data_IF_504711784276
#
_entry.id   IF_504711784276
#
_cell.length_a   1.000
_cell.length_b   1.000
_cell.length_c   1.000
_cell.angle_alpha   90.00
_cell.angle_beta   90.00
_cell.angle_gamma   90.00
#
_symmetry.space_group_name_H-M   'P 1'
#
loop_
_entity.id
_entity.type
_entity.pdbx_description
1 polymer ?
#
# COMPACT_ATOMS: atom_id res chain seq x y z
N UNK A 1 -9.03 -46.05 -16.87
CA UNK A 1 -7.85 -44.92 -17.51
C UNK A 1 -9.12 -43.84 -17.03
N UNK A 2 -8.42 -42.63 -15.63
CA UNK A 2 -9.46 -41.47 -15.86
C UNK A 2 -9.15 -40.53 -16.31
N UNK A 3 -9.83 -39.63 -16.71
CA UNK A 3 -10.00 -38.37 -17.64
C UNK A 3 -10.03 -36.98 -16.62
N UNK A 4 -10.24 -37.64 -15.09
CA UNK A 4 -9.61 -36.02 -14.37
C UNK A 4 -8.44 -35.55 -13.78
N UNK A 5 -7.64 -36.08 -14.61
CA UNK A 5 -6.18 -35.60 -13.71
C UNK A 5 -5.66 -34.58 -14.49
N UNK A 6 -6.00 -34.04 -15.41
CA UNK A 6 -5.62 -32.25 -16.15
C UNK A 6 -5.88 -31.25 -15.05
N UNK A 7 -7.14 -31.77 -13.68
CA UNK A 7 -7.07 -30.18 -13.15
C UNK A 7 -6.00 -29.42 -12.40
N UNK A 8 -5.11 -29.85 -11.96
CA UNK A 8 -3.87 -29.69 -11.55
C UNK A 8 -2.51 -28.89 -11.92
N UNK A 9 -2.58 -28.46 -13.48
CA UNK A 9 -1.04 -28.26 -13.45
C UNK A 9 -0.79 -27.12 -13.80
N UNK A 10 -1.51 -25.54 -13.35
CA UNK A 10 -1.68 -24.05 -13.38
C UNK A 10 -1.73 -23.37 -12.32
N UNK A 11 -2.30 -23.75 -10.84
CA UNK A 11 -1.90 -22.95 -9.62
C UNK A 11 -0.39 -23.32 -9.12
N UNK A 12 -0.19 -21.86 -9.21
CA UNK A 12 1.78 -21.92 -8.13
C UNK A 12 1.18 -22.59 -6.87
N UNK A 13 2.17 -23.14 -6.54
CA UNK A 13 2.43 -24.06 -5.34
C UNK A 13 2.92 -22.64 -3.93
N UNK A 14 1.50 -22.06 -3.84
CA UNK A 14 1.66 -20.86 -2.76
C UNK A 14 2.20 -21.77 -1.40
N UNK A 15 2.95 -21.28 -0.83
CA UNK A 15 3.60 -21.94 0.48
C UNK A 15 2.64 -21.67 1.65
N UNK A 16 1.65 -20.63 1.64
CA UNK A 16 0.07 -20.37 2.17
C UNK A 16 -0.21 -19.40 1.28
N UNK A 17 -1.78 -20.09 1.30
CA UNK A 17 -3.00 -19.22 0.78
C UNK A 17 -4.09 -19.70 1.65
N UNK A 18 -4.54 -18.12 2.32
CA UNK A 18 -5.91 -18.18 3.33
C UNK A 18 -7.23 -18.79 2.45
N UNK A 19 -8.13 -18.41 3.39
CA UNK A 19 -9.37 -19.10 2.73
C UNK A 19 -9.57 -18.23 1.39
N UNK A 20 -10.18 -19.32 0.56
CA UNK A 20 -10.74 -19.31 -0.91
C UNK A 20 -12.95 -18.80 -0.57
N UNK A 21 -13.64 -18.38 -1.22
CA UNK A 21 -12.79 -17.08 -2.35
C UNK A 21 -12.55 -16.09 -1.05
N UNK A 22 -11.39 -15.25 -1.33
CA UNK A 22 -11.19 -13.91 -0.81
C UNK A 22 -12.49 -13.04 -0.58
N UNK A 23 -12.66 -12.82 0.63
CA UNK A 23 -13.81 -11.83 1.22
C UNK A 23 -13.06 -10.69 1.21
N UNK A 24 -14.28 -9.97 0.69
CA UNK A 24 -14.27 -8.47 0.93
C UNK A 24 -14.57 -7.75 2.02
N UNK A 25 -13.91 -6.63 3.00
CA UNK A 25 -14.39 -6.12 4.12
C UNK A 25 -15.83 -5.59 3.82
N UNK A 26 -16.44 -5.85 5.16
CA UNK A 26 -18.19 -5.82 5.25
C UNK A 26 -18.52 -4.60 5.12
N UNK A 27 -18.23 -3.20 4.74
CA UNK A 27 -18.12 -2.17 4.47
C UNK A 27 -19.25 -1.52 3.86
N UNK A 28 -18.61 -1.52 2.30
CA UNK A 28 -19.35 -1.72 1.06
C UNK A 28 -20.19 -2.71 0.77
N UNK A 29 -21.04 -3.58 1.02
CA UNK A 29 -21.45 -4.74 0.86
C UNK A 29 -23.17 -4.46 1.01
N UNK A 30 -23.56 -5.32 -0.51
CA UNK A 30 -24.96 -5.05 -0.66
C UNK A 30 -25.59 -6.71 -0.23
N UNK A 31 -26.36 -6.66 -0.02
CA UNK A 31 -27.41 -6.02 0.88
C UNK A 31 -26.68 -5.55 1.95
N UNK A 32 -26.89 -4.05 2.59
CA UNK A 32 -26.30 -3.24 3.80
C UNK A 32 -25.95 -4.06 4.89
N UNK A 33 -24.66 -4.45 5.61
CA UNK A 33 -24.87 -4.96 6.99
C UNK A 33 -24.03 -4.05 7.87
N UNK A 34 -24.67 -2.95 8.13
CA UNK A 34 -24.52 -2.24 9.37
C UNK A 34 -23.45 -2.64 10.63
N UNK A 35 -24.19 -3.72 11.71
CA UNK A 35 -23.43 -3.95 12.55
C UNK A 35 -22.07 -4.57 12.65
N UNK A 36 -21.79 -5.82 10.90
CA UNK A 36 -20.59 -6.37 10.49
C UNK A 36 -19.92 -5.54 9.86
N UNK A 37 -19.76 -4.21 9.59
CA UNK A 37 -19.38 -2.66 9.27
C UNK A 37 -18.73 -2.46 10.56
N UNK A 38 -19.69 -1.57 11.42
CA UNK A 38 -19.23 -1.42 12.76
C UNK A 38 -17.83 -1.96 13.50
N UNK A 39 -18.25 -3.49 13.32
CA UNK A 39 -17.02 -4.56 13.91
C UNK A 39 -16.19 -4.54 13.10
N UNK A 40 -16.29 -4.18 12.35
CA UNK A 40 -14.80 -4.31 11.04
C UNK A 40 -14.35 -3.18 11.88
N UNK A 41 -14.85 -2.03 11.72
CA UNK A 41 -14.28 -0.77 12.13
C UNK A 41 -13.44 -0.58 13.28
N UNK A 42 -14.11 -1.43 14.42
CA UNK A 42 -13.35 -1.59 15.72
C UNK A 42 -12.50 -2.90 15.94
N UNK A 43 -12.50 -3.18 14.68
CA UNK A 43 -11.56 -4.54 14.95
C UNK A 43 -10.03 -4.59 14.71
N UNK A 44 -9.26 -5.53 15.30
CA UNK A 44 -8.04 -5.37 15.07
C UNK A 44 -7.28 -5.37 13.66
N UNK A 45 -7.79 -5.80 12.77
CA UNK A 45 -7.61 -5.58 11.27
C UNK A 45 -7.46 -4.15 11.10
N UNK A 46 -8.80 -3.29 11.53
CA UNK A 46 -9.06 -1.60 10.65
C UNK A 46 -8.10 -1.15 11.99
N UNK A 47 -8.73 -0.78 13.05
CA UNK A 47 -8.66 0.13 14.42
C UNK A 47 -7.33 0.10 14.94
N UNK A 48 -6.83 -1.21 15.44
CA UNK A 48 -5.83 -1.61 15.89
C UNK A 48 -4.67 -1.91 15.31
N UNK A 49 -4.83 -1.99 13.72
CA UNK A 49 -3.65 -2.44 12.58
C UNK A 49 -3.23 -1.13 11.63
N UNK A 50 -4.45 -0.44 11.75
CA UNK A 50 -4.33 0.81 10.73
C UNK A 50 -4.39 2.07 11.85
N UNK A 51 -5.61 2.42 12.05
CA UNK A 51 -5.65 3.88 12.43
C UNK A 51 -4.99 4.04 13.76
N UNK A 52 -5.03 3.46 15.10
CA UNK A 52 -4.67 3.46 16.29
C UNK A 52 -2.84 3.45 16.00
N UNK A 53 -2.00 2.57 14.81
CA UNK A 53 -0.87 2.87 15.00
C UNK A 53 -0.29 3.94 14.29
N UNK A 54 -0.86 4.19 12.56
CA UNK A 54 -0.78 5.32 12.26
C UNK A 54 -1.14 6.42 12.55
N UNK A 55 -2.08 6.58 13.53
CA UNK A 55 -2.11 7.70 14.14
C UNK A 55 -1.82 8.56 15.50
N UNK A 56 -1.22 7.47 16.00
CA UNK A 56 -0.10 7.45 17.27
C UNK A 56 1.27 8.31 16.31
N UNK A 57 1.25 7.46 15.40
CA UNK A 57 2.96 7.93 14.71
C UNK A 57 2.62 9.12 14.13
N UNK A 58 1.62 9.62 13.31
CA UNK A 58 1.41 10.83 12.95
C UNK A 58 1.14 11.81 14.19
N UNK A 59 0.52 11.69 15.23
CA UNK A 59 0.55 12.38 16.35
C UNK A 59 2.07 12.72 16.88
N UNK A 60 3.19 11.91 17.15
CA UNK A 60 4.55 12.02 17.28
C UNK A 60 4.79 12.34 16.15
N UNK A 61 4.93 12.16 15.06
CA UNK A 61 5.69 13.02 13.96
C UNK A 61 5.04 15.11 14.37
N UNK A 62 3.44 15.03 14.13
CA UNK A 62 3.61 15.79 14.29
C UNK A 62 3.90 16.89 15.96
N UNK A 63 3.90 16.05 16.93
CA UNK A 63 4.22 16.74 17.84
C UNK A 63 5.52 16.84 17.87
N UNK A 64 6.49 15.99 17.96
CA UNK A 64 7.90 16.48 18.04
C UNK A 64 8.69 16.03 16.75
N UNK A 65 8.61 15.53 15.77
CA UNK A 65 9.18 15.44 14.76
C UNK A 65 9.43 16.43 13.67
N UNK A 66 8.10 16.92 13.53
CA UNK A 66 7.51 18.16 12.57
C UNK A 66 8.94 19.71 13.14
N UNK A 67 9.41 20.10 11.71
CA UNK A 67 9.92 21.60 12.39
C UNK A 67 8.48 22.42 12.65
N UNK A 68 8.79 23.25 13.52
CA UNK A 68 8.14 25.06 13.75
C UNK A 68 7.43 25.10 12.95
N UNK A 69 6.02 25.52 12.64
CA UNK A 69 5.06 25.34 11.82
C UNK A 69 5.63 26.85 10.96
N UNK A 70 6.15 28.30 12.01
CA UNK A 70 6.35 29.24 11.68
C UNK A 70 8.18 29.20 10.73
N UNK A 71 8.59 28.35 11.10
CA UNK A 71 10.08 27.72 9.84
C UNK A 71 9.51 27.96 8.30
N UNK A 72 8.48 26.96 8.33
CA UNK A 72 7.76 26.59 7.43
C UNK A 72 7.41 27.58 6.23
N UNK A 73 7.59 28.62 7.25
CA UNK A 73 6.27 30.09 6.09
C UNK A 73 7.54 30.36 4.72
N UNK A 74 8.49 30.05 4.49
CA UNK A 74 9.95 30.28 3.78
C UNK A 74 10.64 28.92 3.30
N UNK A 75 10.73 28.60 2.27
CA UNK A 75 11.44 27.41 1.99
C UNK A 75 12.66 27.81 2.29
N UNK A 76 13.41 27.06 4.03
CA UNK A 76 14.95 26.94 3.74
C UNK A 76 15.16 25.26 3.60
N UNK A 77 16.47 25.20 3.03
CA UNK A 77 16.64 23.56 2.92
C UNK A 77 16.99 23.01 4.25
N UNK A 78 17.03 23.76 5.71
CA UNK A 78 17.42 23.26 6.63
C UNK A 78 15.81 22.56 7.44
N UNK A 79 15.00 23.28 6.93
CA UNK A 79 13.06 22.62 7.82
C UNK A 79 13.51 21.32 6.59
N UNK A 80 13.32 21.57 5.34
CA UNK A 80 13.53 20.74 4.57
C UNK A 80 14.17 19.20 4.39
N UNK A 81 15.28 19.71 4.63
CA UNK A 81 16.11 18.29 4.94
C UNK A 81 15.92 17.61 6.02
N UNK A 82 15.17 18.75 7.31
CA UNK A 82 14.69 18.08 8.25
C UNK A 82 13.88 16.89 8.47
N UNK A 83 12.80 17.54 7.59
CA UNK A 83 11.38 16.48 6.96
C UNK A 83 12.03 15.23 6.11
N UNK A 84 12.84 15.50 5.63
CA UNK A 84 13.33 14.42 4.35
C UNK A 84 14.06 13.06 5.26
N UNK A 85 15.25 13.78 6.12
CA UNK A 85 15.86 12.82 7.27
C UNK A 85 14.66 11.92 7.92
N UNK A 86 14.05 12.51 8.63
CA UNK A 86 12.76 12.31 9.39
C UNK A 86 12.09 10.88 8.45
N UNK A 87 11.13 11.35 7.24
CA UNK A 87 10.88 10.56 6.43
C UNK A 87 11.63 9.34 5.94
N UNK A 88 12.99 9.55 5.89
CA UNK A 88 14.07 8.51 5.50
C UNK A 88 14.34 7.55 6.64
N UNK A 89 14.79 8.23 7.67
CA UNK A 89 14.58 7.33 9.41
C UNK A 89 13.44 6.36 9.58
N UNK A 90 12.15 6.76 9.30
CA UNK A 90 11.32 6.27 9.80
C UNK A 90 10.68 5.44 8.73
N UNK A 91 11.20 5.39 7.80
CA UNK A 91 10.93 4.28 6.32
C UNK A 91 12.03 3.16 6.44
N UNK A 92 13.48 3.28 6.70
CA UNK A 92 14.06 2.74 6.89
C UNK A 92 14.17 1.96 8.38
N UNK A 93 14.04 2.38 9.44
CA UNK A 93 13.33 1.47 10.69
C UNK A 93 12.21 0.49 10.61
N UNK A 94 11.24 1.16 10.12
CA UNK A 94 9.81 0.15 9.82
C UNK A 94 10.16 -0.38 8.90
N UNK A 95 10.30 0.00 7.46
CA UNK A 95 10.37 -1.05 6.24
C UNK A 95 11.45 -1.90 6.12
N UNK A 96 12.87 -0.94 6.77
CA UNK A 96 13.87 -1.97 6.76
C UNK A 96 13.61 -2.81 7.94
N UNK A 97 13.88 -2.37 9.07
CA UNK A 97 12.88 -3.17 10.15
C UNK A 97 12.11 -4.99 9.61
N UNK A 98 10.87 -4.63 9.06
CA UNK A 98 10.19 -5.83 8.91
C UNK A 98 11.07 -6.58 7.52
N UNK A 99 12.03 -6.11 6.41
CA UNK A 99 12.62 -6.67 5.48
C UNK A 99 14.08 -7.69 6.66
N UNK A 100 14.28 -7.01 7.58
CA UNK A 100 15.70 -8.04 8.28
C UNK A 100 14.47 -8.63 9.14
N UNK A 101 13.80 -8.59 9.59
CA UNK A 101 12.63 -9.37 10.56
C UNK A 101 12.45 -10.66 9.72
N UNK A 102 11.74 -10.55 8.35
CA UNK A 102 11.04 -11.98 7.74
C UNK A 102 12.32 -12.18 6.65
N UNK A 103 13.12 -11.52 6.26
CA UNK A 103 14.04 -11.95 4.94
C UNK A 103 15.73 -12.24 5.50
N UNK A 104 15.93 -11.35 6.26
CA UNK A 104 17.37 -11.74 6.97
C UNK A 104 17.57 -12.47 8.10
N UNK A 105 16.80 -12.17 8.96
CA UNK A 105 17.23 -13.26 10.23
C UNK A 105 15.51 -13.93 10.01
N UNK A 106 14.74 -13.98 8.89
CA UNK A 106 13.85 -14.82 9.03
C UNK A 106 13.14 -15.42 10.27
N UNK A 107 12.64 -14.80 11.08
CA UNK A 107 12.52 -15.00 12.28
C UNK A 107 10.88 -15.50 12.57
N UNK A 108 10.15 -15.69 11.47
CA UNK A 108 8.54 -16.54 10.92
C UNK A 108 9.09 -17.49 10.16
N UNK A 109 10.21 -17.45 9.32
CA UNK A 109 10.50 -18.55 8.34
C UNK A 109 9.57 -18.65 7.50
N UNK A 110 8.47 -19.57 7.30
CA UNK A 110 7.52 -19.92 6.34
C UNK A 110 5.88 -19.23 6.49
N UNK A 111 5.95 -19.64 7.92
CA UNK A 111 4.55 -19.28 8.60
C UNK A 111 3.83 -17.98 7.89
N UNK A 112 2.60 -18.03 7.27
CA UNK A 112 1.78 -17.09 6.36
C UNK A 112 2.64 -16.59 5.12
N UNK A 113 3.81 -17.08 4.57
CA UNK A 113 4.32 -16.56 3.41
C UNK A 113 3.88 -16.65 2.48
N UNK A 114 3.51 -16.40 1.42
CA UNK A 114 2.22 -16.68 -0.26
C UNK A 114 3.30 -17.75 -0.95
N UNK A 115 4.39 -16.96 -1.28
CA UNK A 115 5.48 -17.58 -2.35
C UNK A 115 6.50 -17.89 -1.48
N UNK A 116 7.34 -18.89 -2.36
CA UNK A 116 8.55 -19.28 -1.93
C UNK A 116 9.68 -18.57 -2.62
N UNK A 117 9.36 -17.91 -3.50
CA UNK A 117 10.20 -17.14 -4.81
C UNK A 117 11.47 -16.25 -3.94
N UNK A 118 12.36 -16.56 -4.19
CA UNK A 118 13.73 -15.22 -4.21
C UNK A 118 13.70 -14.46 -4.63
N UNK A 119 14.45 -13.04 -3.68
CA UNK A 119 14.49 -12.06 -4.55
C UNK A 119 15.75 -12.16 -5.45
N UNK A 120 15.56 -11.53 -6.76
CA UNK A 120 16.50 -11.45 -7.86
C UNK A 120 18.16 -11.11 -7.69
N UNK A 121 18.86 -11.58 -7.87
CA UNK A 121 20.32 -11.45 -7.71
C UNK A 121 20.89 -11.88 -9.26
N UNK A 122 21.96 -11.34 -9.48
CA UNK A 122 22.58 -10.70 -10.71
C UNK A 122 21.64 -11.19 -12.03
N UNK A 123 20.65 -10.04 -11.74
CA UNK A 123 19.51 -9.59 -12.86
C UNK A 123 19.59 -8.34 -13.62
N UNK A 124 19.96 -8.11 -14.95
CA UNK A 124 20.13 -7.11 -15.65
C UNK A 124 18.99 -6.21 -15.07
N UNK A 125 17.72 -6.34 -14.85
CA UNK A 125 16.66 -5.47 -15.15
C UNK A 125 16.54 -4.77 -13.27
N UNK A 126 17.41 -5.28 -12.40
CA UNK A 126 17.49 -3.83 -11.26
C UNK A 126 19.18 -3.32 -11.54
N UNK A 127 18.77 -1.75 -11.09
CA UNK A 127 19.89 -1.32 -10.37
C UNK A 127 20.95 -2.18 -9.77
N UNK A 128 22.26 -1.86 -9.86
CA UNK A 128 23.47 -3.14 -9.08
C UNK A 128 22.90 -4.52 -9.31
N UNK A 129 22.29 -5.15 -9.97
CA UNK A 129 21.63 -6.63 -10.50
C UNK A 129 21.19 -7.09 -9.48
N UNK A 130 20.66 -6.37 -8.14
CA UNK A 130 20.14 -6.95 -7.53
C UNK A 130 18.90 -6.58 -6.62
N UNK A 131 18.17 -7.17 -6.48
CA UNK A 131 16.35 -6.78 -6.18
C UNK A 131 16.49 -5.99 -5.13
N UNK A 132 17.14 -6.00 -4.22
CA UNK A 132 16.89 -5.52 -2.56
C UNK A 132 17.42 -4.24 -2.96
N UNK A 133 18.82 -3.76 -3.40
CA UNK A 133 19.51 -2.59 -3.52
C UNK A 133 18.85 -1.80 -4.83
N UNK A 134 18.13 -2.05 -5.34
CA UNK A 134 17.23 -1.34 -6.54
C UNK A 134 16.14 -1.11 -5.87
N UNK A 135 15.23 -2.02 -5.04
CA UNK A 135 13.90 -1.53 -4.81
C UNK A 135 14.67 -0.38 -3.24
N UNK A 136 15.60 -0.53 -2.57
CA UNK A 136 16.04 0.64 -1.84
C UNK A 136 16.42 1.65 -2.44
N UNK A 137 17.04 1.76 -3.19
CA UNK A 137 17.09 2.99 -3.75
C UNK A 137 16.07 3.88 -4.36
N UNK A 138 14.93 2.71 -5.34
CA UNK A 138 13.54 3.96 -5.62
C UNK A 138 12.56 3.95 -4.41
N UNK A 139 12.70 3.35 -3.30
CA UNK A 139 12.05 3.72 -2.18
C UNK A 139 12.53 5.02 -1.74
N UNK A 140 14.01 5.06 -1.66
CA UNK A 140 14.31 6.44 -0.28
C UNK A 140 14.77 7.26 -1.16
N UNK A 141 15.27 7.34 -2.50
CA UNK A 141 15.89 8.51 -3.50
C UNK A 141 14.68 8.78 -4.08
N UNK A 142 13.87 8.23 -4.84
CA UNK A 142 12.55 8.47 -5.77
C UNK A 142 11.13 8.59 -4.12
N UNK A 143 10.53 7.41 -3.57
CA UNK A 143 9.65 7.62 -2.71
C UNK A 143 9.41 8.39 -1.68
N UNK A 144 11.11 8.37 -0.80
CA UNK A 144 10.56 9.73 0.37
C UNK A 144 10.76 11.01 -0.17
N UNK A 145 11.76 10.88 -1.16
CA UNK A 145 11.79 12.01 -2.19
C UNK A 145 10.52 13.12 -2.00
N UNK A 146 9.10 12.20 -3.12
CA UNK A 146 7.91 12.87 -3.57
C UNK A 146 7.20 12.94 -1.96
N UNK A 147 7.38 11.73 -1.31
CA UNK A 147 6.51 12.07 0.20
C UNK A 147 7.00 12.97 0.78
N UNK A 148 8.00 13.50 0.71
CA UNK A 148 8.13 14.66 1.49
C UNK A 148 8.28 16.18 1.01
N UNK A 149 8.24 15.97 -0.32
CA UNK A 149 7.83 16.95 -0.95
C UNK A 149 6.40 17.40 -1.23
N UNK A 150 5.47 16.12 -0.87
CA UNK A 150 4.29 16.60 -0.74
C UNK A 150 3.98 17.45 0.96
N UNK A 151 4.92 16.56 1.83
CA UNK A 151 4.37 17.19 3.28
C UNK A 151 4.92 18.61 3.24
N UNK A 152 6.50 18.89 2.88
CA UNK A 152 6.53 20.33 2.57
C UNK A 152 6.00 21.30 1.42
N UNK A 153 4.85 20.50 0.96
CA UNK A 153 3.93 21.68 0.49
C UNK A 153 2.70 22.16 1.36
N UNK A 154 2.13 21.19 1.97
CA UNK A 154 1.45 21.25 2.78
C UNK A 154 1.70 21.98 3.99
N UNK A 155 3.36 21.95 4.59
CA UNK A 155 3.21 22.73 5.69
C UNK A 155 3.31 23.92 5.60
N UNK A 156 4.39 24.51 4.32
CA UNK A 156 4.48 25.56 3.83
C UNK A 156 3.28 26.27 3.38
N UNK A 157 2.18 25.63 3.19
CA UNK A 157 0.71 25.99 2.41
C UNK A 157 -0.03 26.50 4.27
N UNK A 158 -0.02 25.59 4.82
CA UNK A 158 -0.47 25.80 6.30
C UNK A 158 0.19 26.88 6.98
N UNK A 159 1.43 27.36 6.69
CA UNK A 159 2.58 28.30 7.67
C UNK A 159 1.74 29.76 6.92
N UNK A 160 1.44 29.89 5.76
CA UNK A 160 1.14 31.10 5.04
C UNK A 160 -0.25 31.10 5.09
N UNK A 161 -0.65 30.29 5.34
CA UNK A 161 -2.36 30.36 5.62
C UNK A 161 -3.23 30.01 4.04
N UNK A 162 -2.50 29.53 3.37
CA UNK A 162 -2.67 29.15 2.01
C UNK A 162 -4.08 28.19 1.64
N UNK A 163 -4.52 27.74 3.17
CA UNK A 163 -5.57 26.52 3.08
C UNK A 163 -6.46 26.86 4.19
N UNK A 164 -7.87 26.81 3.01
CA UNK A 164 -8.53 28.11 3.53
C UNK A 164 -10.04 26.95 4.46
N UNK A 165 -9.25 25.52 4.82
CA UNK A 165 -10.29 24.89 5.73
C UNK A 165 -9.32 24.07 6.69
N UNK A 166 -8.81 24.55 7.67
CA UNK A 166 -7.74 24.41 8.63
C UNK A 166 -8.83 23.42 9.94
N UNK A 167 -8.55 22.29 10.43
CA UNK A 167 -9.42 21.90 11.61
C UNK A 167 -8.97 22.18 12.93
N UNK A 168 -9.65 22.24 13.46
CA UNK A 168 -9.24 22.38 15.26
C UNK A 168 -9.62 20.91 15.66
N UNK A 169 -9.12 20.59 16.31
CA UNK A 169 -9.72 19.15 16.80
C UNK A 169 -10.30 19.38 18.01
N UNK A 170 -10.20 20.57 18.64
CA UNK A 170 -10.60 20.96 20.03
C UNK A 170 -12.40 21.49 20.05
N UNK A 171 -12.37 21.76 18.51
CA UNK A 171 -13.67 22.52 18.15
C UNK A 171 -14.39 21.46 17.60
N UNK A 172 -13.51 20.73 17.10
CA UNK A 172 -14.39 19.57 15.75
C UNK A 172 -13.67 18.41 16.24
N UNK A 173 -13.70 17.52 17.88
CA UNK A 173 -13.22 16.50 17.94
C UNK A 173 -14.01 15.16 16.95
N UNK A 174 -15.48 14.94 16.96
CA UNK A 174 -15.73 13.98 16.54
C UNK A 174 -15.21 13.92 14.69
N UNK A 175 -15.62 15.39 14.05
CA UNK A 175 -14.85 14.93 12.46
C UNK A 175 -13.39 14.92 12.29
N UNK A 176 -12.55 15.22 13.41
CA UNK A 176 -11.35 14.99 13.48
C UNK A 176 -10.98 13.04 13.59
N UNK A 177 -11.50 12.44 14.15
CA UNK A 177 -11.69 11.46 14.78
C UNK A 177 -11.96 10.42 13.10
N UNK A 178 -13.40 10.84 12.52
CA UNK A 178 -13.62 10.55 11.27
C UNK A 178 -13.10 10.64 10.20
N UNK A 179 -12.15 11.82 10.12
CA UNK A 179 -11.60 11.86 8.76
C UNK A 179 -10.05 11.21 9.19
N UNK A 180 -9.98 10.32 10.01
CA UNK A 180 -8.33 9.14 10.47
C UNK A 180 -9.37 7.72 9.70
N UNK A 181 -10.38 7.84 10.11
CA UNK A 181 -11.12 6.71 9.66
C UNK A 181 -11.35 6.73 8.16
N UNK A 182 -11.40 7.86 7.72
CA UNK A 182 -12.09 8.18 6.21
C UNK A 182 -10.69 7.67 5.38
N UNK A 183 -9.56 8.29 6.08
CA UNK A 183 -8.34 8.22 4.64
C UNK A 183 -8.25 7.07 4.51
N UNK A 184 -7.76 5.91 4.84
CA UNK A 184 -7.71 4.47 4.06
C UNK A 184 -8.76 4.07 3.38
N UNK A 185 -10.02 4.64 3.26
CA UNK A 185 -11.15 4.16 2.13
C UNK A 185 -10.98 5.18 1.12
N UNK A 186 -10.79 6.31 1.17
CA UNK A 186 -10.24 7.09 0.13
C UNK A 186 -9.60 6.87 -0.68
N UNK A 187 -7.80 6.37 -0.19
CA UNK A 187 -6.87 6.27 -0.59
C UNK A 187 -7.51 4.79 -1.09
N UNK A 188 -7.93 3.53 -1.01
CA UNK A 188 -8.43 2.37 -1.62
C UNK A 188 -9.17 2.72 -2.89
N UNK A 189 -9.96 3.57 -2.96
CA UNK A 189 -10.71 4.09 -4.22
C UNK A 189 -10.04 4.94 -4.71
N UNK A 190 -9.14 5.77 -4.53
CA UNK A 190 -7.55 6.28 -5.53
C UNK A 190 -6.86 5.33 -6.03
N UNK A 191 -6.54 4.63 -5.16
CA UNK A 191 -5.46 3.75 -5.46
C UNK A 191 -5.91 2.50 -6.55
N UNK A 192 -7.60 2.14 -6.97
CA UNK A 192 -7.70 1.74 -7.66
C UNK A 192 -7.53 2.36 -8.76
N UNK A 193 -8.41 3.47 -9.07
CA UNK A 193 -8.41 4.25 -10.68
C UNK A 193 -6.86 4.69 -11.12
N UNK A 194 -5.94 5.08 -9.92
CA UNK A 194 -4.43 4.87 -10.63
C UNK A 194 -3.58 4.46 -10.79
N UNK A 195 -4.07 3.04 -10.16
CA UNK A 195 -3.15 1.74 -10.22
C UNK A 195 -3.79 1.18 -11.58
N UNK A 196 -5.02 1.13 -11.81
CA UNK A 196 -5.79 0.69 -13.41
C UNK A 196 -5.13 1.35 -14.18
N UNK A 197 -5.34 3.07 -14.07
CA UNK A 197 -4.71 3.98 -15.23
C UNK A 197 -2.91 3.73 -15.60
N UNK A 198 -2.03 3.13 -14.53
CA UNK A 198 -0.84 3.12 -14.49
C UNK A 198 -0.26 1.71 -14.88
N UNK A 199 -1.16 0.70 -15.31
CA UNK A 199 -1.48 0.03 -16.17
C UNK A 199 -2.00 0.24 -17.84
N UNK A 200 -1.87 1.18 -18.08
CA UNK A 200 -2.23 1.57 -19.65
C UNK A 200 -0.71 1.59 -19.90
N UNK A 201 -1.05 1.03 -21.09
CA UNK A 201 1.20 0.50 -21.64
C UNK A 201 1.81 1.99 -21.43
N UNK A 202 1.35 2.90 -21.81
CA UNK A 202 2.90 3.94 -22.07
C UNK A 202 2.85 4.37 -20.69
N UNK A 203 2.34 4.46 -19.42
CA UNK A 203 2.30 4.67 -18.20
C UNK A 203 2.93 3.28 -17.56
N UNK A 204 2.25 1.83 -18.19
CA UNK A 204 3.33 0.96 -17.10
C UNK A 204 4.72 1.18 -17.69
N UNK A 205 4.88 1.27 -19.41
CA UNK A 205 6.44 1.09 -19.86
C UNK A 205 7.32 2.14 -18.91
N UNK A 206 6.88 3.73 -19.06
CA UNK A 206 7.52 4.56 -18.01
C UNK A 206 8.29 4.51 -16.79
N UNK A 207 6.58 4.02 -16.31
CA UNK A 207 6.42 4.10 -14.61
C UNK A 207 6.47 2.84 -14.23
N UNK A 208 5.35 1.78 -14.23
CA UNK A 208 5.04 0.75 -13.52
C UNK A 208 5.22 -0.85 -13.49
N UNK A 209 6.15 -0.35 -14.81
CA UNK A 209 7.38 -1.63 -14.83
C UNK A 209 8.33 -1.59 -13.56
N UNK A 210 8.94 -0.46 -13.23
CA UNK A 210 9.69 -0.39 -12.02
C UNK A 210 9.16 -1.00 -10.82
N UNK A 211 8.11 -0.69 -10.38
CA UNK A 211 7.52 -1.84 -9.28
C UNK A 211 7.03 -2.98 -9.94
N UNK A 212 6.88 -3.42 -11.43
CA UNK A 212 6.26 -4.58 -11.43
C UNK A 212 7.15 -5.80 -11.80
N UNK A 213 8.45 -5.37 -11.98
CA UNK A 213 9.59 -6.34 -12.21
C UNK A 213 9.89 -6.83 -10.97
N UNK A 214 9.30 -6.80 -9.64
CA UNK A 214 9.74 -6.72 -8.69
C UNK A 214 8.35 -8.51 -8.32
N UNK A 215 8.52 -9.15 -9.00
CA UNK A 215 7.64 -10.59 -8.93
C UNK A 215 7.39 -11.12 -7.63
N UNK A 216 8.95 -11.43 -6.99
CA UNK A 216 8.80 -11.73 -5.71
C UNK A 216 8.92 -10.03 -4.65
N UNK A 217 8.09 -10.36 -3.78
CA UNK A 217 7.36 -9.11 -3.16
C UNK A 217 8.36 -9.18 -1.94
N UNK A 218 8.59 -7.80 -1.17
CA UNK A 218 9.01 -7.54 0.02
C UNK A 218 8.69 -6.60 0.68
N UNK A 219 9.34 -5.90 1.18
CA UNK A 219 9.05 -4.49 2.13
C UNK A 219 9.00 -3.36 1.39
N UNK A 220 10.68 -3.75 1.12
CA UNK A 220 10.99 -2.45 -0.23
C UNK A 220 10.26 -2.59 -1.18
N UNK A 221 9.74 -3.26 -2.03
CA UNK A 221 8.97 -2.96 -3.21
C UNK A 221 8.07 -2.73 -3.20
N UNK A 222 7.44 -2.93 -2.42
CA UNK A 222 5.58 -2.15 -1.41
C UNK A 222 5.98 -0.52 -2.39
N UNK A 223 7.06 0.17 -2.04
CA UNK A 223 7.44 1.56 -2.49
C UNK A 223 8.12 1.67 -3.32
N UNK A 224 8.92 0.87 -3.84
CA UNK A 224 9.69 0.70 -5.19
C UNK A 224 8.72 1.14 -6.41
N UNK A 225 9.06 2.62 -6.90
CA UNK A 225 8.44 2.90 -7.85
C UNK A 225 8.96 4.14 -8.94
N UNK A 226 9.08 4.15 -9.79
CA UNK A 226 9.27 5.15 -10.64
C UNK A 226 9.03 6.99 -10.20
N UNK A 227 10.04 7.31 -9.94
CA UNK A 227 9.10 9.20 -9.62
C UNK A 227 7.88 9.62 -10.34
N UNK A 228 7.33 9.17 -11.34
CA UNK A 228 6.49 9.76 -11.91
C UNK A 228 4.94 8.67 -11.28
N UNK A 229 5.38 7.05 -11.06
CA UNK A 229 4.45 6.75 -10.45
C UNK A 229 4.46 6.98 -9.03
N UNK A 230 5.32 7.52 -8.05
CA UNK A 230 4.98 7.91 -6.52
C UNK A 230 4.52 9.30 -6.30
N UNK A 231 4.74 10.26 -7.87
CA UNK A 231 4.13 11.58 -8.01
C UNK A 231 2.14 11.13 -7.95
N UNK A 232 2.04 10.13 -9.03
CA UNK A 232 0.32 10.08 -9.15
C UNK A 232 -0.12 9.11 -7.87
N UNK A 233 0.67 8.13 -7.48
CA UNK A 233 0.09 7.35 -6.33
C UNK A 233 0.19 8.27 -4.84
N UNK A 234 0.93 9.08 -4.51
CA UNK A 234 0.65 9.69 -3.30
C UNK A 234 -0.24 10.97 -3.93
N UNK A 235 -0.78 11.20 -4.68
CA UNK A 235 -1.24 12.57 -5.50
C UNK A 235 -3.13 12.26 -4.21
N UNK A 236 -3.34 11.55 -3.57
CA UNK A 236 -4.33 11.37 -3.19
C UNK A 236 -4.52 12.21 -1.59
N UNK A 237 -3.39 12.72 -1.06
CA UNK A 237 -2.89 13.53 -0.31
C UNK A 237 -3.35 15.03 -0.44
N UNK A 238 -4.03 15.35 -1.56
CA UNK A 238 -4.08 16.65 -2.24
C UNK A 238 -5.85 16.59 -1.79
N UNK A 239 -6.58 16.05 -1.98
CA UNK A 239 -7.78 15.98 -1.29
C UNK A 239 -8.01 16.69 -0.22
N UNK A 240 -6.75 17.20 1.03
CA UNK A 240 -6.76 17.55 1.68
C UNK A 240 -6.47 19.62 1.68
N UNK A 241 -6.40 20.13 0.59
CA UNK A 241 -7.10 21.24 -0.12
C UNK A 241 -8.44 21.40 -0.35
N UNK A 242 -9.37 20.57 -0.61
CA UNK A 242 -10.86 21.04 -0.45
C UNK A 242 -11.54 20.71 -0.02
N UNK A 243 -10.86 19.62 1.57
CA UNK A 243 -11.57 19.46 2.82
C UNK A 243 -10.71 19.53 3.96
N UNK A 244 -11.99 20.14 4.94
CA UNK A 244 -11.05 20.62 6.45
C UNK A 244 -10.34 19.57 7.15
N UNK A 245 -9.22 20.10 7.11
CA UNK A 245 -8.20 19.25 7.75
C UNK A 245 -7.17 19.85 8.67
N UNK A 246 -6.52 18.84 9.68
CA UNK A 246 -5.62 19.28 10.67
C UNK A 246 -4.23 18.50 9.82
N UNK A 247 -2.61 18.95 10.05
CA UNK A 247 -1.53 18.41 9.97
C UNK A 247 -1.30 17.22 10.44
N UNK A 248 -2.15 17.16 11.34
CA UNK A 248 -1.89 15.14 11.47
C UNK A 248 -2.50 14.04 10.72
N UNK A 249 -4.23 14.68 10.20
CA UNK A 249 -4.40 13.51 8.71
C UNK A 249 -3.19 13.92 7.64
N UNK A 250 -2.67 14.71 7.36
CA UNK A 250 -1.80 15.14 6.14
C UNK A 250 -0.66 13.82 6.47
N UNK A 251 -0.44 14.20 7.93
CA UNK A 251 0.96 13.00 8.47
C UNK A 251 0.81 11.85 8.33
N UNK A 252 -0.67 11.17 8.69
CA UNK A 252 -1.35 9.94 8.96
C UNK A 252 -1.77 9.52 7.30
N UNK A 253 -1.85 10.36 6.40
CA UNK A 253 -2.11 9.88 4.89
C UNK A 253 -0.97 9.70 4.05
N UNK A 254 -0.09 10.30 4.26
CA UNK A 254 0.97 9.95 3.54
C UNK A 254 1.98 8.71 4.28
N UNK A 255 2.44 8.71 5.58
CA UNK A 255 3.00 7.59 6.31
C UNK A 255 2.13 6.21 6.15
N UNK A 256 0.77 6.28 6.26
CA UNK A 256 -0.28 5.80 5.50
C UNK A 256 0.24 4.71 4.39
N UNK A 257 0.16 5.68 3.35
CA UNK A 257 0.87 5.42 2.02
C UNK A 257 2.28 5.07 2.09
N UNK A 258 3.24 6.05 2.48
CA UNK A 258 4.60 5.09 2.13
C UNK A 258 5.17 3.90 2.70
N UNK A 259 4.31 3.74 3.81
CA UNK A 259 5.32 2.82 4.95
C UNK A 259 3.88 1.49 5.07
N UNK A 260 2.90 1.84 4.62
CA UNK A 260 1.97 1.11 4.42
C UNK A 260 2.18 0.07 2.85
N UNK A 261 2.28 0.85 2.28
CA UNK A 261 2.88 0.27 0.62
C UNK A 261 3.65 -0.87 1.19
N UNK A 262 5.08 -0.54 2.14
CA UNK A 262 5.82 -1.26 2.30
C UNK A 262 5.29 -2.86 3.14
N UNK A 263 4.51 -2.52 4.09
CA UNK A 263 3.49 -3.11 5.15
C UNK A 263 2.88 -4.18 3.91
N UNK A 264 2.18 -3.77 3.15
CA UNK A 264 1.22 -4.29 1.86
C UNK A 264 1.94 -5.40 1.36
N UNK A 265 3.29 -5.20 0.91
CA UNK A 265 4.29 -6.44 -0.07
C UNK A 265 5.48 -6.83 0.83
N UNK A 266 5.21 -6.98 2.19
CA UNK A 266 6.16 -8.21 3.01
C UNK A 266 6.02 -9.62 2.18
N UNK A 267 5.26 -10.15 1.77
CA UNK A 267 4.71 -11.26 1.25
C UNK A 267 4.27 -12.50 2.21
N UNK A 268 4.02 -11.78 3.13
CA UNK A 268 3.36 -12.66 4.41
C UNK A 268 2.34 -11.92 5.22
N UNK A 269 0.88 -12.80 5.40
CA UNK A 269 -0.35 -12.30 5.63
C UNK A 269 -0.19 -11.70 7.08
N UNK A 270 0.36 -12.00 7.46
CA UNK A 270 0.36 -11.30 8.85
C UNK A 270 2.08 -11.27 9.63
N UNK A 271 2.41 -10.40 10.68
CA UNK A 271 3.58 -10.65 11.48
C UNK A 271 3.11 -11.70 12.69
N UNK A 272 3.63 -12.32 13.14
CA UNK A 272 3.35 -13.17 14.17
C UNK A 272 4.45 -13.18 15.57
N UNK A 273 3.68 -13.04 16.68
CA UNK A 273 4.49 -13.16 17.75
C UNK A 273 3.68 -14.47 18.32
N UNK A 274 4.71 -15.27 18.86
CA UNK A 274 4.75 -16.76 19.36
C UNK A 274 3.39 -17.83 18.47
N UNK A 275 3.58 -17.30 17.33
CA UNK A 275 2.70 -18.02 16.49
C UNK A 275 1.57 -17.38 16.31
N UNK A 276 1.10 -16.01 16.61
CA UNK A 276 -0.57 -15.63 16.62
C UNK A 276 -0.22 -14.30 15.85
N UNK A 277 -1.32 -14.11 14.84
CA UNK A 277 -1.26 -12.80 14.05
C UNK A 277 -1.45 -11.95 15.10
N UNK A 278 -0.70 -10.89 15.04
CA UNK A 278 -0.79 -9.53 15.75
C UNK A 278 -0.83 -8.09 14.50
N UNK A 279 -0.06 -8.20 13.72
CA UNK A 279 -0.29 -7.32 12.47
C UNK A 279 -0.91 -7.82 11.39
N UNK A 280 -1.49 -7.09 10.80
CA UNK A 280 -1.73 -7.47 9.50
C UNK A 280 -1.07 -6.97 8.27
N UNK A 281 -0.53 -7.80 7.26
CA UNK A 281 0.56 -7.12 6.90
C UNK A 281 0.02 -7.13 5.28
N UNK A 282 0.28 -7.69 4.48
CA UNK A 282 -0.03 -8.16 2.58
C UNK A 282 -1.35 -8.84 2.83
N UNK A 283 -2.24 -8.61 1.98
CA UNK A 283 -3.51 -9.03 1.10
C UNK A 283 -2.92 -9.76 0.10
N UNK A 284 -3.53 -11.22 0.74
CA UNK A 284 -3.64 -12.21 -1.09
C UNK A 284 -3.69 -11.82 -2.43
N UNK A 285 -4.87 -10.92 -2.02
CA UNK A 285 -5.43 -10.30 -3.34
C UNK A 285 -4.72 -9.42 -3.94
N UNK A 286 -4.05 -8.71 -3.86
CA UNK A 286 -2.72 -8.08 -4.15
C UNK A 286 -1.31 -9.15 -4.67
N UNK A 287 -1.16 -10.11 -3.86
CA UNK A 287 -0.23 -10.78 -3.83
C UNK A 287 -0.64 -11.80 -5.76
N UNK A 288 -2.14 -12.03 -5.92
CA UNK A 288 -2.35 -12.50 -7.00
C UNK A 288 -2.41 -11.42 -8.27
N UNK A 289 -2.46 -10.46 -7.88
CA UNK A 289 -2.36 -8.67 -8.96
C UNK A 289 -0.66 -8.77 -9.21
N UNK A 290 0.00 -9.22 -8.37
CA UNK A 290 1.67 -9.29 -9.24
C UNK A 290 1.98 -10.35 -9.94
N UNK A 291 0.86 -11.31 -9.40
CA UNK A 291 0.93 -12.59 -10.39
C UNK A 291 0.47 -12.49 -11.93
N UNK A 292 -0.74 -12.21 -11.57
CA UNK A 292 -1.35 -12.11 -12.91
C UNK A 292 -1.09 -10.76 -13.36
N UNK A 293 -1.43 -9.75 -13.45
CA UNK A 293 -1.20 -8.11 -13.50
C UNK A 293 -2.43 -7.38 -14.00
N UNK A 294 -3.37 -8.50 -14.56
CA UNK A 294 -4.72 -8.08 -15.47
C UNK A 294 -5.96 -8.00 -14.58
N UNK A 295 -5.60 -8.49 -12.94
CA UNK A 295 -7.15 -8.07 -12.13
C UNK A 295 -6.81 -7.78 -10.44
N UNK A 296 -7.04 -7.31 -9.89
CA UNK A 296 -7.30 -6.95 -8.33
C UNK A 296 -6.36 -5.62 -8.24
N UNK A 297 -6.55 -4.79 -9.35
CA UNK A 297 -6.73 -3.37 -9.27
C UNK A 297 -6.15 -2.25 -7.77
N UNK A 298 -7.24 -2.72 -7.07
CA UNK A 298 -7.78 -2.00 -5.57
C UNK A 298 -7.07 -2.57 -4.71
N UNK A 299 -6.52 -1.94 -3.58
CA UNK A 299 -6.46 -2.77 -2.14
C UNK A 299 -8.22 -2.98 -1.83
N UNK A 300 -8.54 -4.11 -0.51
CA UNK A 300 -9.35 -4.65 -0.42
C UNK A 300 -10.65 -3.93 0.72
N UNK A 301 -10.10 -2.85 1.23
CA UNK A 301 -11.34 -1.77 1.66
C UNK A 301 -12.34 -1.45 0.71
N UNK A 302 -12.10 -0.42 0.05
CA UNK A 302 -13.41 -0.53 -1.54
C UNK A 302 -13.65 -1.35 -2.05
N UNK A 303 -14.83 -2.04 -2.51
CA UNK A 303 -14.88 -3.76 -3.56
C UNK A 303 -14.53 -2.59 -5.36
N UNK A 304 -14.10 -1.82 -5.52
CA UNK A 304 -14.04 -1.32 -6.94
C UNK A 304 -13.60 -2.33 -7.60
N UNK A 305 -12.78 -2.70 -7.52
CA UNK A 305 -12.72 -4.78 -8.56
C UNK A 305 -13.48 -4.96 -8.95
N UNK A 306 -14.39 -5.00 -7.74
CA UNK A 306 -16.33 -6.43 -7.81
C UNK A 306 -16.50 -5.22 -8.36
N UNK A 307 -17.08 -4.07 -8.71
CA UNK A 307 -17.74 -3.09 -9.00
C UNK A 307 -17.12 -2.62 -10.69
N UNK A 308 -16.02 -3.00 -10.86
CA UNK A 308 -15.60 -2.65 -12.03
C UNK A 308 -15.18 -4.00 -13.25
N UNK A 309 -15.69 -5.38 -12.49
CA UNK A 309 -15.17 -6.45 -13.28
C UNK A 309 -14.16 -6.72 -13.27
N UNK A 310 -12.78 -6.31 -12.34
CA UNK A 310 -11.45 -7.00 -12.85
C UNK A 310 -10.73 -7.62 -11.38
N UNK A 311 -11.79 -8.27 -10.46
CA UNK A 311 -11.99 -8.96 -9.17
C UNK A 311 -11.50 -10.57 -9.26
N UNK A 312 -10.37 -11.40 -8.81
CA UNK A 312 -9.68 -12.41 -8.62
C UNK A 312 -9.86 -12.55 -7.50
N UNK A 313 -10.84 -13.36 -6.93
CA UNK A 313 -10.68 -14.11 -5.34
C UNK A 313 -10.11 -15.48 -5.15
N UNK A 314 -9.29 -16.04 -5.60
CA UNK A 314 -8.48 -17.27 -5.93
C UNK A 314 -8.97 -18.93 -6.05
N UNK A 315 -10.76 -18.53 -6.24
CA UNK A 315 -11.54 -19.89 -7.24
C UNK A 315 -10.93 -19.93 -7.62
N UNK A 316 -11.75 -21.41 -8.39
CA UNK A 316 -11.30 -22.44 -9.57
C UNK A 316 -12.02 -21.68 -10.15
N UNK A 317 -12.88 -20.87 -10.50
CA UNK A 317 -14.09 -20.19 -11.69
C UNK A 317 -13.01 -19.07 -11.54
N UNK A 318 -12.20 -18.07 -11.10
CA UNK A 318 -11.93 -17.13 -11.74
C UNK A 318 -10.72 -17.21 -12.09
N UNK A 319 -9.74 -18.79 -11.80
CA UNK A 319 -8.68 -19.16 -12.36
C UNK A 319 -9.27 -19.42 -13.92
N UNK A 320 -10.05 -20.04 -13.96
CA UNK A 320 -10.61 -20.88 -15.34
C UNK A 320 -10.88 -19.50 -16.21
N UNK A 321 -12.00 -18.19 -15.84
CA UNK A 321 -12.20 -17.04 -16.65
C UNK A 321 -11.04 -16.56 -17.67
N UNK A 322 -9.83 -16.00 -16.55
CA UNK A 322 -8.43 -16.19 -17.09
C UNK A 322 -8.07 -16.61 -18.22
N UNK A 323 -8.07 -17.71 -18.28
CA UNK A 323 -7.70 -18.86 -18.79
C UNK A 323 -8.43 -19.12 -20.28
N UNK A 324 -9.89 -19.45 -20.46
CA UNK A 324 -10.42 -18.94 -21.34
C UNK A 324 -10.35 -17.78 -21.69
N UNK A 325 -9.92 -16.34 -21.53
CA UNK A 325 -10.05 -15.19 -22.29
C UNK A 325 -8.29 -15.42 -22.99
N UNK A 326 -7.75 -15.81 -22.37
CA UNK A 326 -6.38 -16.04 -22.86
C UNK A 326 -6.22 -16.62 -24.25
N UNK A 327 -6.70 -17.96 -23.87
CA UNK A 327 -7.17 -18.72 -25.11
C UNK A 327 -7.96 -18.25 -26.22
N UNK A 328 -8.90 -17.55 -25.97
CA UNK A 328 -9.86 -16.39 -26.49
C UNK A 328 -8.72 -15.56 -27.33
N UNK A 329 -8.05 -14.72 -26.96
CA UNK A 329 -7.24 -14.05 -27.53
C UNK A 329 -6.01 -14.62 -28.13
N UNK A 330 -5.42 -15.81 -28.02
CA UNK A 330 -4.50 -16.72 -28.77
C UNK A 330 -5.75 -16.87 -30.14
N UNK A 331 -6.48 -17.28 -30.36
CA UNK A 331 -7.06 -17.70 -31.17
C UNK A 331 -7.73 -16.89 -32.01
N UNK A 332 -8.28 -15.51 -32.10
CA UNK A 332 -8.58 -14.62 -32.36
C UNK A 332 -6.84 -13.61 -33.25
N UNK A 333 -5.78 -14.18 -33.07
CA UNK A 333 -4.78 -13.35 -33.71
C UNK A 333 -4.41 -14.65 -34.92
#
# INVERSE_FOLDING_TARGET
>A
MNKDDSAGQDKPPWNYQPSIPIEGVPVFVWPPRPVAAIKYLLSRAYLFSVVIPFGLFALITWAYLQPAITRCATFEFSWIAQMYLRNLMLFVLIVGGLHLYFFAFKRQGKQLKFSGQAFGRDDRKYFARDQVRDNVFWSCVSGVTLWTAYEVFFMWSYANGLLPFYLDWREHPVWFVLILFAIPFFDSAHFYFIHRLLHWKPLYRVAHAVHHRNVSTGPWSGFSMHPLEHLIYLSNVLIHILFASHPIHIFFHLQWNAIGAGMSHTGYESLTVRGKPLIYLSPFHHQLHHRLYNCNYGNSLVPMDKLFGSDHDGTAEAWSAIRNGRRAKVAAV
#
